data_IF_462546635240
#
_entry.id   IF_462546635240
#
_cell.length_a   1.000
_cell.length_b   1.000
_cell.length_c   1.000
_cell.angle_alpha   90.00
_cell.angle_beta   90.00
_cell.angle_gamma   90.00
#
_symmetry.space_group_name_H-M   'P 1'
#
loop_
_entity.id
_entity.type
_entity.pdbx_description
1 polymer ?
#
# COMPACT_ATOMS: atom_id res chain seq x y z
N UNK A 1 -1.95 8.71 -8.37
CA UNK A 1 -1.31 8.84 -6.67
C UNK A 1 -0.49 9.54 -6.88
N UNK A 2 -0.03 10.22 -5.78
CA UNK A 2 1.43 11.03 -5.37
C UNK A 2 3.00 10.44 -5.49
N UNK A 3 2.88 9.29 -6.46
CA UNK A 3 4.23 9.30 -6.74
C UNK A 3 5.20 9.25 -7.68
N UNK A 4 4.92 10.10 -8.56
CA UNK A 4 5.04 10.65 -9.63
C UNK A 4 5.10 9.66 -10.99
N UNK A 5 6.05 9.80 -11.96
CA UNK A 5 5.74 9.02 -12.63
C UNK A 5 6.70 7.53 -13.20
N UNK A 6 7.99 7.74 -11.95
CA UNK A 6 8.09 6.56 -12.28
C UNK A 6 8.55 6.05 -10.62
N UNK A 7 7.97 6.59 -9.53
CA UNK A 7 7.86 6.13 -8.46
C UNK A 7 7.02 4.93 -8.51
N UNK A 8 7.42 4.20 -7.04
CA UNK A 8 6.88 2.56 -7.21
C UNK A 8 6.64 2.62 -5.60
N UNK A 9 5.44 1.73 -5.53
CA UNK A 9 5.04 1.52 -4.33
C UNK A 9 5.07 0.06 -4.22
N UNK A 10 5.48 -0.64 -2.71
CA UNK A 10 5.33 -1.48 -2.25
C UNK A 10 4.50 -2.09 -1.70
N UNK A 11 3.49 -2.98 -2.59
CA UNK A 11 2.16 -2.96 -1.61
C UNK A 11 2.54 -4.65 -1.06
N UNK A 12 1.22 -5.23 -0.48
CA UNK A 12 1.15 -6.72 0.19
C UNK A 12 0.29 -7.28 0.06
N UNK A 13 -0.08 -8.13 -0.24
CA UNK A 13 -1.48 -9.28 -0.23
C UNK A 13 -1.92 -9.70 1.08
N UNK A 14 -2.64 -9.16 1.37
CA UNK A 14 -3.26 -9.92 3.01
C UNK A 14 -3.09 -11.16 3.42
N UNK A 15 -3.54 -12.20 2.58
CA UNK A 15 -3.40 -13.24 3.08
C UNK A 15 -2.09 -13.76 2.64
N UNK A 16 -1.19 -13.29 1.97
CA UNK A 16 0.41 -13.61 2.04
C UNK A 16 0.74 -13.18 3.97
N UNK A 17 0.30 -11.82 3.84
CA UNK A 17 0.87 -11.13 5.03
C UNK A 17 0.58 -12.21 5.85
N UNK A 18 -0.25 -12.72 6.31
CA UNK A 18 -1.34 -13.47 7.31
C UNK A 18 -0.22 -14.54 7.24
N UNK A 19 -0.18 -15.47 5.88
CA UNK A 19 1.10 -16.38 5.83
C UNK A 19 2.48 -16.71 6.16
N UNK A 20 2.81 -15.35 6.29
CA UNK A 20 4.34 -15.07 6.76
C UNK A 20 4.50 -14.48 8.04
N UNK A 21 3.32 -13.66 8.46
CA UNK A 21 3.32 -13.99 10.12
C UNK A 21 3.20 -15.07 10.83
N UNK A 22 2.37 -15.85 10.06
CA UNK A 22 2.26 -17.28 11.03
C UNK A 22 3.52 -18.06 10.71
N UNK A 23 4.25 -18.10 9.77
CA UNK A 23 5.57 -18.88 9.46
C UNK A 23 6.29 -18.62 10.43
N UNK A 24 6.74 -17.25 10.63
CA UNK A 24 7.56 -16.49 11.62
C UNK A 24 7.45 -17.15 12.87
N UNK A 25 6.39 -16.88 13.45
CA UNK A 25 5.53 -18.02 14.63
C UNK A 25 6.03 -18.77 15.16
N UNK A 26 5.81 -19.98 13.57
CA UNK A 26 6.07 -21.49 13.68
C UNK A 26 7.27 -21.72 13.61
N UNK A 27 8.81 -20.82 13.12
CA UNK A 27 9.84 -20.97 13.19
C UNK A 27 10.76 -20.12 13.93
N UNK A 28 10.52 -19.70 15.09
CA UNK A 28 11.32 -18.69 15.97
C UNK A 28 12.54 -18.70 15.97
N UNK A 29 13.04 -19.99 15.81
CA UNK A 29 15.03 -20.03 15.59
C UNK A 29 15.19 -19.46 14.70
N UNK A 30 14.40 -19.39 13.60
CA UNK A 30 14.86 -18.74 11.59
C UNK A 30 14.65 -17.41 12.23
N UNK A 31 13.73 -16.93 12.69
CA UNK A 31 13.54 -14.89 12.67
C UNK A 31 13.90 -14.35 14.04
N UNK A 32 14.48 -15.25 15.07
CA UNK A 32 15.02 -14.58 16.02
C UNK A 32 15.90 -13.10 15.71
N UNK A 33 15.52 -12.13 16.34
CA UNK A 33 15.95 -10.47 15.99
C UNK A 33 16.61 -10.24 14.54
N UNK A 34 15.50 -11.10 13.45
CA UNK A 34 15.36 -10.47 12.46
C UNK A 34 13.84 -9.82 12.10
N UNK A 35 14.10 -9.22 10.71
CA UNK A 35 12.81 -8.35 9.93
C UNK A 35 12.46 -8.78 8.41
N UNK A 36 11.57 -9.03 8.43
CA UNK A 36 10.97 -9.93 7.33
C UNK A 36 9.93 -8.69 6.10
N UNK A 37 10.19 -7.81 5.90
CA UNK A 37 9.44 -6.87 5.07
C UNK A 37 9.07 -7.76 3.85
N UNK A 38 7.96 -8.19 4.21
CA UNK A 38 7.00 -8.31 2.85
C UNK A 38 6.72 -7.37 2.08
N UNK A 39 6.42 -8.27 0.94
CA UNK A 39 5.61 -7.58 -0.23
C UNK A 39 5.38 -8.17 -1.29
N UNK A 40 4.43 -7.56 -2.57
CA UNK A 40 4.83 -8.79 -3.81
C UNK A 40 5.35 -8.19 -4.80
N UNK A 41 4.95 -6.71 -5.15
CA UNK A 41 6.31 -6.25 -5.79
C UNK A 41 6.42 -4.54 -5.35
N UNK A 42 7.16 -4.05 -5.97
CA UNK A 42 7.02 -2.29 -6.33
C UNK A 42 6.85 -1.79 -7.50
N UNK A 43 4.86 -1.81 -7.22
CA UNK A 43 4.44 -1.69 -8.61
C UNK A 43 4.20 0.29 -8.40
N UNK A 44 4.87 0.31 -9.85
CA UNK A 44 4.38 1.61 -10.36
C UNK A 44 3.05 2.27 -10.99
N UNK A 45 3.07 3.50 -10.70
CA UNK A 45 1.74 3.89 -11.35
C UNK A 45 1.36 3.03 -12.62
N UNK A 46 2.14 2.99 -13.71
CA UNK A 46 1.66 2.21 -14.79
C UNK A 46 2.05 0.93 -14.57
N UNK A 47 2.41 0.04 -14.05
CA UNK A 47 2.10 -1.09 -13.79
C UNK A 47 0.60 -1.58 -12.83
N UNK A 48 0.19 -0.99 -12.22
CA UNK A 48 -0.89 -1.28 -11.66
C UNK A 48 -2.07 -0.45 -12.68
N UNK A 49 -1.74 -0.03 -13.81
CA UNK A 49 -2.74 0.64 -14.67
C UNK A 49 -3.13 -0.91 -16.04
N UNK A 50 -2.08 -1.50 -16.02
CA UNK A 50 -1.59 -2.47 -17.00
C UNK A 50 -2.38 -3.23 -16.28
N UNK A 51 -2.14 -3.85 -14.85
CA UNK A 51 -2.44 -5.05 -14.47
C UNK A 51 -4.26 -4.67 -14.30
N UNK A 52 -4.46 -3.45 -13.94
CA UNK A 52 -6.38 -3.37 -14.11
C UNK A 52 -6.71 -3.77 -15.50
N UNK A 53 -6.23 -3.21 -16.34
CA UNK A 53 -6.48 -3.68 -17.73
C UNK A 53 -6.38 -4.98 -18.02
N UNK A 54 -5.39 -5.64 -17.79
CA UNK A 54 -5.30 -7.43 -18.27
C UNK A 54 -6.37 -8.11 -17.34
N UNK A 55 -6.63 -7.66 -16.10
CA UNK A 55 -7.90 -8.45 -15.40
C UNK A 55 -9.04 -7.57 -15.61
N UNK A 56 -9.62 -6.70 -16.26
CA UNK A 56 -10.96 -6.01 -16.35
C UNK A 56 -11.12 -6.38 -17.81
N UNK A 57 -10.32 -6.15 -18.87
CA UNK A 57 -10.37 -5.85 -20.09
C UNK A 57 -10.72 -4.15 -20.68
N UNK A 58 -10.84 -3.32 -19.55
CA UNK A 58 -11.25 -1.87 -19.31
C UNK A 58 -9.79 -1.19 -19.85
N UNK A 59 -9.62 -0.37 -20.43
CA UNK A 59 -8.42 0.58 -20.68
C UNK A 59 -8.70 1.77 -19.63
N UNK A 60 -7.16 1.30 -19.05
CA UNK A 60 -6.98 2.35 -18.03
C UNK A 60 -5.26 3.15 -18.57
N UNK A 61 -5.01 4.10 -17.78
CA UNK A 61 -4.05 4.92 -17.40
C UNK A 61 -3.53 5.64 -16.37
N UNK A 62 -2.11 5.77 -16.16
CA UNK A 62 -1.66 6.14 -14.93
C UNK A 62 -1.44 7.83 -15.03
N UNK A 63 -1.94 8.49 -14.37
CA UNK A 63 -1.96 9.72 -14.31
C UNK A 63 -1.02 10.52 -13.10
N UNK A 64 -0.22 10.61 -13.24
CA UNK A 64 1.11 11.11 -12.24
C UNK A 64 0.66 12.38 -11.91
N UNK A 65 0.16 12.15 -10.07
CA UNK A 65 -0.04 13.84 -9.54
C UNK A 65 2.06 14.12 -8.87
N UNK A 66 1.75 15.30 -8.99
CA UNK A 66 2.90 15.70 -7.81
C UNK A 66 2.59 16.26 -6.63
N UNK A 67 3.36 15.97 -5.42
CA UNK A 67 3.25 15.95 -4.09
C UNK A 67 2.56 17.38 -3.52
N UNK A 68 2.75 18.36 -4.52
CA UNK A 68 2.32 19.66 -4.30
C UNK A 68 0.72 19.82 -4.31
N UNK A 69 0.18 19.13 -5.68
CA UNK A 69 -1.26 18.88 -6.22
C UNK A 69 -1.72 18.55 -5.20
N UNK A 70 -1.30 16.85 -4.62
CA UNK A 70 -1.86 16.00 -3.78
C UNK A 70 -1.81 16.46 -2.55
N UNK A 71 -1.36 17.73 -1.91
CA UNK A 71 -1.40 18.58 -0.58
C UNK A 71 -2.39 19.70 -0.65
N UNK A 72 -2.76 19.99 -1.64
CA UNK A 72 -4.06 21.20 -2.12
C UNK A 72 -5.36 20.33 -1.62
N UNK A 73 -5.48 19.08 -1.91
CA UNK A 73 -6.51 18.35 -2.28
C UNK A 73 -6.75 17.59 -0.57
N UNK A 74 -5.55 17.10 0.23
CA UNK A 74 -5.94 16.66 1.44
C UNK A 74 -6.69 17.72 2.65
N UNK A 75 -7.79 17.16 3.27
CA UNK A 75 -8.44 17.98 4.28
C UNK A 75 -7.50 18.24 5.60
N UNK A 76 -7.65 19.45 5.68
CA UNK A 76 -6.59 20.60 7.08
C UNK A 76 -7.16 20.05 8.14
N UNK A 77 -8.15 18.84 8.67
CA UNK A 77 -8.89 18.66 9.96
C UNK A 77 -7.58 17.80 10.86
N UNK A 78 -7.33 17.65 11.61
CA UNK A 78 -6.73 16.39 12.36
C UNK A 78 -6.97 15.09 12.57
N UNK A 79 -6.79 14.80 11.61
CA UNK A 79 -6.88 12.96 12.16
C UNK A 79 -7.36 12.26 13.34
N UNK A 80 -8.03 12.08 13.66
CA UNK A 80 -8.10 11.53 14.82
C UNK A 80 -9.13 11.99 16.39
N UNK A 81 -9.92 13.38 15.90
CA UNK A 81 -10.48 14.44 16.36
C UNK A 81 -11.80 13.92 17.08
N UNK A 82 -12.51 13.21 16.48
CA UNK A 82 -13.58 11.96 16.64
C UNK A 82 -13.06 11.45 18.22
N UNK A 83 -12.10 11.03 18.47
CA UNK A 83 -11.99 10.30 19.82
C UNK A 83 -10.54 11.36 20.40
N UNK A 84 -10.41 12.55 20.34
CA UNK A 84 -9.62 13.39 21.08
C UNK A 84 -10.61 13.91 22.06
N UNK A 85 -9.96 14.41 23.52
CA UNK A 85 -10.76 15.01 24.27
C UNK A 85 -11.35 16.32 23.93
N UNK A 86 -10.95 16.43 23.12
CA UNK A 86 -11.94 18.40 22.35
C UNK A 86 -11.31 19.34 22.49
N UNK A 87 -9.94 19.23 22.60
CA UNK A 87 -8.77 20.93 22.88
C UNK A 87 -7.82 20.53 21.28
N UNK A 88 -7.20 21.48 21.54
CA UNK A 88 -6.42 20.82 20.63
C UNK A 88 -4.91 20.38 20.89
N UNK A 89 -5.37 19.40 20.43
CA UNK A 89 -4.63 18.06 20.86
C UNK A 89 -3.40 18.24 20.06
N UNK A 90 -1.91 18.38 20.68
CA UNK A 90 -1.02 18.22 20.05
C UNK A 90 -0.20 17.33 19.48
N UNK A 91 -0.73 16.03 20.08
CA UNK A 91 -0.38 14.42 19.84
C UNK A 91 -0.92 14.13 18.75
N UNK A 92 -2.36 15.04 17.81
CA UNK A 92 -2.69 14.91 16.48
C UNK A 92 -2.10 15.56 15.42
N UNK A 93 -2.03 14.78 14.32
CA UNK A 93 -1.26 15.12 12.72
C UNK A 93 -2.44 15.53 11.88
N UNK A 94 -2.29 16.38 11.29
CA UNK A 94 -3.30 16.45 9.97
C UNK A 94 -2.76 15.50 8.86
N UNK A 95 -3.78 15.36 7.76
CA UNK A 95 -3.48 14.51 6.82
C UNK A 95 -2.51 14.86 5.57
N UNK A 96 -2.07 16.00 6.15
CA UNK A 96 -1.46 17.04 5.29
C UNK A 96 0.60 16.44 5.90
N UNK A 97 0.21 16.73 7.05
CA UNK A 97 1.70 16.10 7.47
C UNK A 97 2.04 14.77 7.49
N UNK A 98 0.82 13.88 7.87
CA UNK A 98 1.01 12.68 7.98
C UNK A 98 1.47 11.97 6.31
N UNK A 99 0.45 12.20 5.51
CA UNK A 99 0.67 11.95 3.77
C UNK A 99 1.93 12.11 3.67
N UNK A 100 2.20 13.37 3.10
CA UNK A 100 3.23 14.39 1.88
C UNK A 100 4.58 13.65 2.75
N UNK A 101 5.28 13.25 3.30
CA UNK A 101 6.11 12.91 4.04
C UNK A 101 6.13 11.03 3.08
N UNK A 102 5.18 10.63 3.41
CA UNK A 102 5.30 9.17 3.28
C UNK A 102 5.17 8.99 1.67
N UNK A 103 4.27 9.73 1.16
CA UNK A 103 4.31 9.61 -0.29
C UNK A 103 5.66 9.82 -0.65
N UNK A 104 6.76 10.77 -0.66
CA UNK A 104 7.82 11.16 -0.75
C UNK A 104 8.53 9.75 -0.52
N UNK A 105 8.54 8.71 -0.12
CA UNK A 105 9.14 7.37 0.16
C UNK A 105 9.12 6.66 -1.16
N UNK A 106 7.96 6.72 -1.92
CA UNK A 106 7.33 5.81 -2.83
C UNK A 106 7.67 6.01 -4.30
N UNK A 107 8.04 7.60 -4.06
CA UNK A 107 8.74 8.62 -5.13
C UNK A 107 9.89 8.16 -5.03
N UNK A 108 10.55 8.06 -4.38
CA UNK A 108 12.29 7.60 -4.63
C UNK A 108 12.41 5.75 -4.21
N UNK A 109 11.22 5.15 -4.57
CA UNK A 109 11.16 3.97 -4.09
C UNK A 109 11.44 3.36 -5.31
N UNK A 110 11.86 3.60 -6.44
CA UNK A 110 11.93 3.21 -7.57
C UNK A 110 12.31 1.70 -8.20
N UNK A 111 11.79 0.49 -8.45
CA UNK A 111 12.84 -0.64 -8.84
C UNK A 111 12.93 -1.65 -7.52
N UNK A 112 12.73 -0.75 -6.25
CA UNK A 112 12.98 -1.44 -5.05
C UNK A 112 14.19 -0.92 -4.45
N UNK A 113 14.61 0.21 -5.10
CA UNK A 113 15.37 1.34 -4.20
C UNK A 113 15.12 2.18 -3.35
N UNK A 114 15.62 2.89 -2.20
CA UNK A 114 15.17 3.75 -1.59
C UNK A 114 15.27 3.69 -0.28
N UNK A 115 14.21 3.70 0.52
CA UNK A 115 14.35 3.41 1.97
C UNK A 115 13.60 2.58 2.20
N UNK A 116 12.74 1.90 1.80
CA UNK A 116 11.99 0.82 1.53
C UNK A 116 12.06 -0.23 0.58
N UNK A 117 12.84 -0.91 1.07
CA UNK A 117 13.09 -2.29 0.27
C UNK A 117 12.54 -3.34 0.91
N UNK A 118 12.71 -4.19 -0.51
CA UNK A 118 12.20 -5.72 0.19
C UNK A 118 13.57 -7.14 -0.47
N UNK A 119 13.50 -7.88 0.29
CA UNK A 119 14.14 -9.41 -0.44
C UNK A 119 13.43 -10.11 -1.08
N UNK A 120 13.10 -9.94 -2.05
CA UNK A 120 11.83 -10.36 -2.99
C UNK A 120 12.39 -12.31 -3.37
N UNK A 121 13.66 -11.86 -3.69
CA UNK A 121 14.10 -13.52 -3.51
C UNK A 121 14.50 -14.50 -2.48
N UNK A 122 14.71 -13.84 -1.44
CA UNK A 122 14.32 -14.47 0.63
C UNK A 122 12.76 -14.71 0.07
N UNK A 123 11.83 -13.85 -0.18
CA UNK A 123 10.34 -14.23 0.14
C UNK A 123 10.40 -15.09 -1.17
N UNK A 124 10.35 -15.29 -2.21
CA UNK A 124 10.01 -16.85 -2.94
C UNK A 124 10.73 -17.79 -2.88
N UNK A 125 11.74 -17.68 -1.59
CA UNK A 125 12.27 -18.90 -0.92
C UNK A 125 11.69 -19.38 0.08
N UNK A 126 11.15 -18.71 0.79
CA UNK A 126 10.19 -18.59 2.04
C UNK A 126 9.11 -19.06 1.29
N UNK A 127 8.37 -18.53 0.55
CA UNK A 127 6.64 -18.87 0.30
C UNK A 127 7.12 -18.93 -1.64
N UNK A 128 6.90 -19.92 -2.19
CA UNK A 128 7.34 -20.59 -3.73
C UNK A 128 6.05 -19.80 -4.58
N UNK A 129 5.12 -20.21 -4.08
CA UNK A 129 3.63 -19.78 -3.93
C UNK A 129 3.26 -18.80 -3.66
N UNK A 130 4.21 -17.40 -3.31
CA UNK A 130 3.35 -16.08 -2.84
C UNK A 130 2.72 -15.87 -4.15
N UNK A 131 1.75 -14.66 -4.04
CA UNK A 131 1.38 -13.36 -4.78
C UNK A 131 2.60 -12.26 -5.12
N UNK A 132 2.93 -12.75 -6.49
CA UNK A 132 4.02 -11.43 -6.87
C UNK A 132 3.78 -10.32 -7.42
N UNK A 133 2.69 -10.23 -8.20
CA UNK A 133 2.23 -8.93 -8.88
C UNK A 133 0.91 -8.81 -8.65
N UNK A 134 0.85 -6.84 -8.60
CA UNK A 134 -0.37 -6.58 -8.83
C UNK A 134 -1.50 -7.70 -9.38
N UNK A 135 -1.06 -8.13 -10.35
CA UNK A 135 -2.58 -8.49 -11.55
C UNK A 135 -2.41 -10.19 -10.74
N UNK A 136 -1.52 -10.57 -10.65
CA UNK A 136 -2.16 -11.98 -9.53
C UNK A 136 -3.01 -11.63 -8.60
N UNK A 137 -2.34 -10.76 -7.56
CA UNK A 137 -3.33 -10.02 -6.33
C UNK A 137 -4.62 -10.21 -7.26
N UNK A 138 -4.75 -9.18 -8.19
CA UNK A 138 -6.35 -8.69 -8.69
C UNK A 138 -7.24 -10.06 -8.89
N UNK A 139 -6.27 -11.10 -9.70
CA UNK A 139 -6.84 -12.23 -10.25
C UNK A 139 -7.17 -13.28 -8.81
N UNK A 140 -6.44 -13.32 -8.10
CA UNK A 140 -7.05 -14.00 -6.97
C UNK A 140 -8.18 -13.67 -6.18
N UNK A 141 -8.24 -12.35 -5.76
CA UNK A 141 -9.73 -11.87 -5.22
C UNK A 141 -10.26 -11.80 -6.03
N UNK A 142 -10.58 -12.12 -6.95
CA UNK A 142 -11.57 -11.82 -8.48
C UNK A 142 -11.96 -10.42 -8.44
N UNK A 143 -10.76 -9.96 -8.64
CA UNK A 143 -10.87 -7.99 -9.08
C UNK A 143 -11.87 -8.00 -10.38
N UNK A 144 -12.81 -7.26 -10.29
CA UNK A 144 -13.70 -6.99 -11.71
C UNK A 144 -13.71 -5.16 -11.38
N UNK A 145 -14.09 -4.94 -12.60
CA UNK A 145 -14.72 -3.12 -12.98
C UNK A 145 -15.70 -2.88 -11.91
N UNK A 146 -16.54 -3.61 -11.72
CA UNK A 146 -18.09 -3.20 -11.24
C UNK A 146 -18.02 -3.83 -9.06
N UNK A 147 -16.68 -3.71 -8.94
CA UNK A 147 -16.59 -4.18 -7.14
C UNK A 147 -17.32 -2.73 -6.49
N UNK A 148 -18.48 -3.28 -5.57
CA UNK A 148 -18.81 -2.35 -5.20
C UNK A 148 -18.71 -2.31 -3.51
N UNK A 149 -17.90 -1.26 -3.04
CA UNK A 149 -17.34 -1.71 -1.58
C UNK A 149 -17.82 -2.38 -0.74
N UNK A 150 -17.14 -3.69 -0.21
CA UNK A 150 -17.58 -4.55 0.64
C UNK A 150 -17.76 -3.82 1.76
N UNK A 151 -18.81 -3.93 2.65
CA UNK A 151 -19.14 -3.18 3.86
C UNK A 151 -18.14 -4.25 4.90
N UNK A 152 -17.03 -4.15 4.77
CA UNK A 152 -16.15 -4.63 5.30
C UNK A 152 -15.23 -4.19 6.87
N UNK A 153 -15.41 -2.79 6.57
CA UNK A 153 -14.83 -2.13 7.44
C UNK A 153 -15.37 -0.87 7.83
N UNK A 154 -15.70 -0.83 8.46
CA UNK A 154 -17.00 0.43 8.84
C UNK A 154 -15.59 1.86 9.48
N UNK A 155 -15.71 2.27 8.02
CA UNK A 155 -14.33 3.33 8.41
C UNK A 155 -14.99 5.12 9.20
N UNK A 156 -14.58 5.11 9.77
CA UNK A 156 -15.06 6.71 10.75
C UNK A 156 -14.96 7.72 9.45
N UNK A 157 -15.01 7.60 8.48
CA UNK A 157 -14.97 8.76 7.45
C UNK A 157 -16.09 8.66 6.75
N UNK A 158 -17.06 8.06 6.96
CA UNK A 158 -18.59 8.35 6.79
C UNK A 158 -19.43 8.55 8.15
N UNK A 159 -19.25 9.86 8.33
CA UNK A 159 -20.27 10.57 9.29
C UNK A 159 -21.03 11.65 8.46
N UNK A 160 -22.11 11.16 8.18
CA UNK A 160 -23.32 12.17 7.82
C UNK A 160 -23.44 12.17 6.89
#
# INVERSE_FOLDING_TARGET
MAIGEQGSMALVSLDDLAWFARHMFENPEKFRGDELSVGIEHASGQRIADAFTAVTGKPASFVAKTREHNQRELPEFKLGTAHSPGFEDPTLVTMREMFVPWWGIWEESIGNTGLWTRDYARLDAIKPDRIRTVEEWMRAVGYHENLQPRDILKTGLTSG
#
